data_IF_741807063364
#
_entry.id   IF_741807063364
#
_cell.length_a   1.000
_cell.length_b   1.000
_cell.length_c   1.000
_cell.angle_alpha   90.00
_cell.angle_beta   90.00
_cell.angle_gamma   90.00
#
_symmetry.space_group_name_H-M   'P 1'
#
loop_
_entity.id
_entity.type
_entity.pdbx_description
1 polymer ?
2 non-polymer ?
3 water ?
#
# COMPACT_ATOMS: atom_id res chain seq x y z
N UNK A 1 0.97 6.11 15.43
CA UNK A 1 1.06 5.34 14.15
C UNK A 1 -0.28 4.68 13.85
N UNK A 2 -0.48 4.25 12.60
CA UNK A 2 -1.69 3.49 12.32
C UNK A 2 -1.32 2.41 11.31
N UNK A 3 -1.83 1.21 11.54
CA UNK A 3 -1.65 0.11 10.62
C UNK A 3 -2.92 -0.10 9.86
N UNK A 4 -2.85 0.05 8.53
CA UNK A 4 -4.04 0.01 7.66
C UNK A 4 -4.17 -1.37 6.98
N UNK A 5 -5.26 -2.06 7.26
CA UNK A 5 -5.57 -3.38 6.71
C UNK A 5 -6.69 -3.25 5.69
N UNK A 6 -6.72 -4.18 4.74
CA UNK A 6 -7.86 -4.25 3.85
C UNK A 6 -9.16 -4.50 4.63
N UNK A 7 -10.24 -3.94 4.10
CA UNK A 7 -11.58 -4.07 4.68
C UNK A 7 -11.70 -3.45 6.09
N UNK A 8 -10.75 -2.60 6.47
CA UNK A 8 -10.86 -1.92 7.75
C UNK A 8 -11.01 -0.44 7.40
N UNK A 9 -11.49 0.38 8.34
CA UNK A 9 -11.63 1.81 8.04
C UNK A 9 -10.27 2.37 7.61
N UNK A 10 -10.29 3.29 6.64
CA UNK A 10 -9.04 3.85 6.11
C UNK A 10 -8.71 3.17 4.77
N UNK A 11 -9.34 2.03 4.51
CA UNK A 11 -9.13 1.32 3.23
C UNK A 11 -10.25 1.66 2.27
N UNK A 12 -9.92 2.17 1.09
CA UNK A 12 -10.95 2.68 0.18
C UNK A 12 -11.30 1.73 -0.94
N UNK A 13 -10.31 1.28 -1.69
CA UNK A 13 -10.60 0.50 -2.90
C UNK A 13 -9.36 -0.25 -3.32
N UNK A 14 -9.58 -1.28 -4.14
CA UNK A 14 -8.47 -2.03 -4.72
C UNK A 14 -8.90 -2.63 -6.03
N UNK A 15 -7.95 -2.70 -6.94
CA UNK A 15 -8.10 -3.56 -8.11
C UNK A 15 -8.03 -5.01 -7.67
N UNK A 16 -8.61 -5.90 -8.48
CA UNK A 16 -8.43 -7.32 -8.16
C UNK A 16 -9.31 -7.77 -7.01
N UNK A 17 -8.77 -8.62 -6.14
CA UNK A 17 -9.56 -9.26 -5.10
C UNK A 17 -8.82 -9.19 -3.77
N UNK A 18 -9.54 -9.52 -2.70
CA UNK A 18 -8.91 -9.72 -1.42
C UNK A 18 -8.78 -11.24 -1.29
N UNK A 19 -7.67 -11.69 -0.73
CA UNK A 19 -7.44 -13.14 -0.63
C UNK A 19 -6.64 -13.47 0.60
N UNK A 20 -6.52 -14.76 0.92
CA UNK A 20 -5.79 -15.16 2.10
C UNK A 20 -4.96 -16.43 1.80
N UNK A 21 -4.73 -16.69 0.52
CA UNK A 21 -4.19 -18.01 0.12
C UNK A 21 -2.76 -18.27 0.59
N UNK A 22 -1.93 -17.22 0.67
CA UNK A 22 -0.60 -17.39 1.27
C UNK A 22 -0.63 -17.00 2.73
N UNK A 23 -0.33 -17.95 3.63
CA UNK A 23 -0.30 -17.67 5.06
C UNK A 23 0.72 -16.62 5.45
N UNK A 24 0.50 -15.95 6.58
CA UNK A 24 1.49 -15.01 7.09
C UNK A 24 1.07 -13.56 7.02
N UNK A 25 -0.08 -13.31 6.40
CA UNK A 25 -0.65 -11.96 6.36
C UNK A 25 -1.12 -11.52 7.76
N UNK A 26 -1.42 -10.24 7.89
CA UNK A 26 -2.08 -9.72 9.08
C UNK A 26 -3.50 -9.29 8.71
N UNK A 27 -4.35 -9.06 9.70
CA UNK A 27 -5.75 -8.80 9.38
C UNK A 27 -6.37 -10.03 8.74
N UNK A 28 -7.31 -9.80 7.82
CA UNK A 28 -8.09 -10.88 7.20
C UNK A 28 -7.39 -11.51 5.98
N UNK A 29 -6.37 -10.83 5.46
CA UNK A 29 -5.85 -11.28 4.16
C UNK A 29 -5.00 -10.21 3.54
N UNK A 30 -5.03 -10.12 2.23
CA UNK A 30 -4.19 -9.15 1.54
C UNK A 30 -4.85 -8.86 0.21
N UNK A 31 -4.36 -7.83 -0.47
CA UNK A 31 -4.86 -7.49 -1.80
C UNK A 31 -4.09 -8.25 -2.89
N UNK A 32 -4.82 -8.91 -3.77
CA UNK A 32 -4.19 -9.60 -4.91
C UNK A 32 -4.76 -8.93 -6.16
N UNK A 33 -4.00 -8.02 -6.75
CA UNK A 33 -4.56 -7.28 -7.88
C UNK A 33 -4.56 -8.13 -9.13
N UNK A 34 -5.36 -7.71 -10.12
CA UNK A 34 -5.18 -8.30 -11.43
C UNK A 34 -3.81 -7.92 -12.01
N UNK A 35 -3.40 -8.66 -13.04
CA UNK A 35 -2.11 -8.41 -13.64
C UNK A 35 -2.29 -7.35 -14.73
N UNK A 36 -2.21 -6.08 -14.34
CA UNK A 36 -2.44 -5.02 -15.30
C UNK A 36 -1.69 -3.75 -14.87
N UNK A 37 -1.18 -3.02 -15.85
CA UNK A 37 -0.64 -1.70 -15.59
C UNK A 37 -1.72 -0.85 -14.99
N UNK A 38 -1.36 -0.07 -13.96
CA UNK A 38 -2.33 0.80 -13.32
C UNK A 38 -3.19 0.17 -12.22
N UNK A 39 -3.07 -1.14 -12.01
CA UNK A 39 -3.77 -1.77 -10.89
C UNK A 39 -3.38 -0.99 -9.61
N UNK A 40 -4.39 -0.69 -8.79
CA UNK A 40 -4.20 0.21 -7.65
C UNK A 40 -4.86 -0.20 -6.35
N UNK A 41 -4.38 0.43 -5.27
CA UNK A 41 -5.02 0.34 -3.97
C UNK A 41 -5.05 1.78 -3.46
N UNK A 42 -6.15 2.15 -2.79
CA UNK A 42 -6.32 3.51 -2.27
C UNK A 42 -6.68 3.45 -0.79
N UNK A 43 -6.02 4.31 -0.01
CA UNK A 43 -6.28 4.46 1.42
C UNK A 43 -6.59 5.93 1.74
N UNK A 44 -7.19 6.16 2.90
CA UNK A 44 -7.50 7.54 3.35
C UNK A 44 -7.10 7.65 4.81
N UNK A 45 -6.33 8.68 5.15
CA UNK A 45 -5.88 8.87 6.52
C UNK A 45 -5.96 10.33 6.93
N UNK A 46 -5.93 10.56 8.23
CA UNK A 46 -5.84 11.92 8.76
C UNK A 46 -4.54 12.08 9.49
N UNK A 47 -3.90 13.25 9.33
CA UNK A 47 -2.69 13.60 10.03
C UNK A 47 -2.96 14.87 10.87
N UNK A 48 -2.46 14.90 12.10
CA UNK A 48 -2.63 16.10 12.95
C UNK A 48 -1.79 17.29 12.45
N UNK A 49 -0.63 17.05 11.88
CA UNK A 49 0.13 18.16 11.35
C UNK A 49 0.83 17.80 10.06
N UNK A 50 1.19 18.83 9.31
CA UNK A 50 1.86 18.66 8.04
C UNK A 50 3.36 18.45 8.23
N UNK A 51 3.84 17.30 7.78
CA UNK A 51 5.26 17.02 7.71
C UNK A 51 5.49 15.73 6.93
N UNK A 52 6.73 15.27 6.88
CA UNK A 52 7.03 14.00 6.24
C UNK A 52 6.92 12.88 7.25
N UNK A 53 6.27 11.78 6.84
CA UNK A 53 6.12 10.59 7.67
C UNK A 53 6.69 9.39 6.96
N UNK A 54 7.17 8.40 7.71
CA UNK A 54 7.62 7.13 7.11
C UNK A 54 6.45 6.15 7.07
N UNK A 55 6.16 5.62 5.87
CA UNK A 55 5.17 4.54 5.70
C UNK A 55 5.94 3.26 5.44
N UNK A 56 5.40 2.15 5.91
CA UNK A 56 5.99 0.87 5.57
C UNK A 56 4.93 -0.03 4.95
N UNK A 57 5.22 -0.56 3.77
CA UNK A 57 4.28 -1.44 3.07
C UNK A 57 4.76 -2.85 3.21
N UNK A 58 3.88 -3.74 3.70
CA UNK A 58 4.26 -5.14 3.85
C UNK A 58 3.62 -5.92 2.69
N UNK A 59 4.40 -6.76 2.03
CA UNK A 59 3.95 -7.33 0.76
C UNK A 59 4.53 -8.70 0.52
N UNK A 60 3.87 -9.43 -0.37
CA UNK A 60 4.36 -10.72 -0.81
C UNK A 60 4.64 -10.66 -2.29
N UNK A 61 5.81 -11.15 -2.65
CA UNK A 61 6.15 -11.30 -4.06
C UNK A 61 7.17 -12.42 -4.21
N UNK A 62 6.68 -13.58 -4.65
CA UNK A 62 7.57 -14.72 -4.95
C UNK A 62 7.50 -15.03 -6.43
N UNK A 63 7.04 -14.06 -7.22
CA UNK A 63 6.86 -14.22 -8.67
C UNK A 63 8.15 -14.10 -9.47
N UNK A 64 8.00 -14.06 -10.79
CA UNK A 64 9.19 -14.18 -11.62
C UNK A 64 9.94 -12.84 -11.74
N UNK A 65 9.32 -11.73 -11.32
CA UNK A 65 10.04 -10.47 -11.38
C UNK A 65 9.57 -9.47 -10.32
N UNK A 66 10.29 -8.35 -10.21
CA UNK A 66 9.86 -7.25 -9.34
C UNK A 66 8.54 -6.72 -9.87
N UNK A 67 7.73 -6.10 -9.01
CA UNK A 67 6.46 -5.54 -9.44
C UNK A 67 6.45 -4.06 -9.11
N UNK A 68 7.18 -3.30 -9.90
CA UNK A 68 7.34 -1.87 -9.62
C UNK A 68 5.99 -1.17 -9.53
N UNK A 69 5.88 -0.22 -8.58
CA UNK A 69 4.64 0.52 -8.40
C UNK A 69 4.96 1.90 -7.84
N UNK A 70 4.11 2.85 -8.12
CA UNK A 70 4.34 4.23 -7.68
C UNK A 70 3.45 4.56 -6.50
N UNK A 71 4.03 5.21 -5.50
CA UNK A 71 3.30 5.72 -4.35
C UNK A 71 2.84 7.14 -4.71
N UNK A 72 1.52 7.36 -4.68
CA UNK A 72 0.90 8.63 -4.99
C UNK A 72 0.30 9.18 -3.70
N UNK A 73 0.61 10.43 -3.33
CA UNK A 73 0.03 10.95 -2.09
C UNK A 73 -0.66 12.27 -2.41
N UNK A 74 -1.94 12.35 -2.10
CA UNK A 74 -2.75 13.53 -2.44
C UNK A 74 -2.67 13.86 -3.92
N UNK A 75 -2.77 12.81 -4.75
CA UNK A 75 -2.81 12.95 -6.21
C UNK A 75 -1.45 13.30 -6.84
N UNK A 76 -0.38 13.28 -6.05
CA UNK A 76 0.97 13.55 -6.54
C UNK A 76 1.88 12.33 -6.46
N UNK A 77 2.59 12.03 -7.55
CA UNK A 77 3.55 10.91 -7.53
C UNK A 77 4.75 11.19 -6.66
N UNK A 78 4.97 10.33 -5.68
CA UNK A 78 6.03 10.57 -4.73
C UNK A 78 7.28 9.78 -5.04
N UNK A 79 7.14 8.49 -5.29
CA UNK A 79 8.30 7.64 -5.52
C UNK A 79 7.87 6.31 -6.12
N UNK A 80 8.75 5.71 -6.92
CA UNK A 80 8.48 4.39 -7.47
C UNK A 80 9.29 3.41 -6.68
N UNK A 81 8.63 2.36 -6.18
CA UNK A 81 9.27 1.34 -5.38
C UNK A 81 9.36 0.07 -6.22
N UNK A 82 10.37 -0.73 -5.96
CA UNK A 82 10.68 -1.90 -6.79
C UNK A 82 9.77 -3.12 -6.49
N UNK A 83 9.53 -3.40 -5.19
CA UNK A 83 8.81 -4.64 -4.80
C UNK A 83 9.42 -5.90 -5.42
N UNK A 84 10.65 -6.18 -5.04
CA UNK A 84 11.39 -7.28 -5.63
C UNK A 84 10.77 -8.61 -5.28
N UNK A 85 11.03 -9.61 -6.13
CA UNK A 85 10.67 -10.97 -5.76
C UNK A 85 11.74 -11.63 -4.88
N UNK A 86 11.33 -12.48 -3.94
CA UNK A 86 12.26 -13.36 -3.26
C UNK A 86 11.97 -14.85 -3.54
N UNK A 87 11.10 -15.14 -4.50
CA UNK A 87 10.77 -16.53 -4.89
C UNK A 87 10.28 -17.32 -3.71
N UNK A 88 9.72 -16.63 -2.72
CA UNK A 88 9.29 -17.28 -1.50
C UNK A 88 8.05 -16.59 -0.93
N UNK A 89 6.90 -17.15 -1.25
CA UNK A 89 5.61 -16.53 -0.85
C UNK A 89 5.37 -16.69 0.63
N UNK A 90 6.18 -17.50 1.31
CA UNK A 90 6.04 -17.63 2.78
C UNK A 90 6.79 -16.54 3.55
N UNK A 91 7.67 -15.85 2.85
CA UNK A 91 8.46 -14.80 3.46
C UNK A 91 7.97 -13.44 2.98
N UNK A 92 7.18 -12.80 3.81
CA UNK A 92 6.65 -11.50 3.48
C UNK A 92 7.80 -10.49 3.56
N UNK A 93 7.66 -9.37 2.85
CA UNK A 93 8.75 -8.38 2.74
C UNK A 93 8.20 -7.04 3.17
N UNK A 94 9.09 -6.10 3.46
CA UNK A 94 8.62 -4.76 3.80
C UNK A 94 9.46 -3.74 3.02
N UNK A 95 8.85 -2.61 2.69
CA UNK A 95 9.60 -1.52 2.08
C UNK A 95 9.15 -0.24 2.75
N UNK A 96 10.10 0.63 3.05
CA UNK A 96 9.78 1.92 3.68
C UNK A 96 9.75 3.02 2.63
N UNK A 97 8.88 4.00 2.81
CA UNK A 97 8.85 5.14 1.91
C UNK A 97 8.43 6.36 2.72
N UNK A 98 9.14 7.47 2.52
CA UNK A 98 8.76 8.72 3.16
C UNK A 98 7.70 9.45 2.35
N UNK A 99 6.66 9.90 3.03
CA UNK A 99 5.57 10.56 2.34
C UNK A 99 5.19 11.90 3.01
N UNK A 100 4.98 12.94 2.20
CA UNK A 100 4.53 14.22 2.72
C UNK A 100 3.04 14.19 2.97
N UNK A 101 2.63 14.46 4.20
CA UNK A 101 1.23 14.53 4.53
C UNK A 101 0.85 15.94 4.96
N UNK A 102 -0.38 16.30 4.68
CA UNK A 102 -0.94 17.59 5.08
C UNK A 102 -1.77 17.40 6.34
N UNK A 103 -2.00 18.48 7.08
CA UNK A 103 -2.94 18.37 8.18
C UNK A 103 -4.33 18.07 7.65
N UNK A 104 -5.05 17.16 8.29
CA UNK A 104 -6.41 16.82 7.87
C UNK A 104 -6.35 15.56 7.02
N UNK A 105 -7.30 15.40 6.11
CA UNK A 105 -7.43 14.16 5.31
C UNK A 105 -6.41 14.10 4.18
N UNK A 106 -5.83 12.91 3.98
CA UNK A 106 -4.84 12.69 2.95
C UNK A 106 -5.23 11.42 2.20
N UNK A 107 -4.89 11.34 0.92
CA UNK A 107 -5.09 10.07 0.20
C UNK A 107 -3.73 9.48 -0.12
N UNK A 108 -3.64 8.14 -0.11
CA UNK A 108 -2.44 7.46 -0.51
C UNK A 108 -2.90 6.41 -1.51
N UNK A 109 -2.21 6.33 -2.65
CA UNK A 109 -2.55 5.34 -3.66
C UNK A 109 -1.27 4.63 -4.09
N UNK A 110 -1.38 3.33 -4.37
CA UNK A 110 -0.26 2.62 -4.89
C UNK A 110 -0.69 2.10 -6.27
N UNK A 111 0.13 2.35 -7.28
CA UNK A 111 -0.29 2.15 -8.69
C UNK A 111 0.75 1.33 -9.45
N UNK A 112 0.32 0.20 -10.01
CA UNK A 112 1.25 -0.70 -10.69
C UNK A 112 1.84 -0.07 -11.95
N UNK A 113 3.15 -0.23 -12.12
CA UNK A 113 3.82 0.31 -13.30
C UNK A 113 3.99 -0.70 -14.40
N UNK A 114 3.68 -1.97 -14.12
CA UNK A 114 3.89 -3.03 -15.11
C UNK A 114 2.72 -3.96 -15.20
N UNK A 115 2.77 -4.84 -16.20
CA UNK A 115 1.68 -5.76 -16.43
C UNK A 115 1.58 -6.88 -15.40
N UNK A 116 2.54 -6.99 -14.48
CA UNK A 116 2.40 -7.95 -13.41
C UNK A 116 1.55 -7.42 -12.26
N UNK A 117 1.02 -6.21 -12.40
CA UNK A 117 0.22 -5.59 -11.31
C UNK A 117 1.03 -5.32 -10.06
N UNK A 118 0.33 -5.18 -8.92
CA UNK A 118 1.03 -5.04 -7.65
C UNK A 118 1.49 -6.38 -7.07
N UNK A 119 2.52 -6.33 -6.23
CA UNK A 119 2.78 -7.42 -5.28
C UNK A 119 1.51 -7.59 -4.43
N UNK A 120 1.41 -8.71 -3.73
CA UNK A 120 0.26 -8.90 -2.84
C UNK A 120 0.49 -7.98 -1.66
N UNK A 121 -0.46 -7.09 -1.40
CA UNK A 121 -0.22 -6.04 -0.37
C UNK A 121 -0.97 -6.38 0.92
N UNK A 122 -0.21 -6.66 1.97
CA UNK A 122 -0.79 -7.08 3.26
C UNK A 122 -1.33 -5.86 4.02
N UNK A 123 -0.55 -4.80 4.04
CA UNK A 123 -0.91 -3.63 4.85
C UNK A 123 0.01 -2.48 4.52
N UNK A 124 -0.41 -1.29 4.94
CA UNK A 124 0.50 -0.16 4.99
C UNK A 124 0.45 0.42 6.42
N UNK A 125 1.64 0.71 6.95
CA UNK A 125 1.79 1.24 8.31
C UNK A 125 2.38 2.63 8.19
N UNK A 126 1.68 3.63 8.73
CA UNK A 126 2.24 4.99 8.72
C UNK A 126 2.69 5.34 10.16
N UNK A 127 3.97 5.61 10.32
CA UNK A 127 4.49 5.90 11.66
C UNK A 127 4.47 7.39 11.98
N UNK A 128 4.37 7.70 13.27
CA UNK A 128 4.28 9.08 13.73
C UNK A 128 3.03 9.30 14.56
N UNK A 129 3.06 10.32 15.42
CA UNK A 129 1.94 10.61 16.27
C UNK A 129 0.84 11.25 15.45
N UNK A 130 -0.39 11.11 15.92
CA UNK A 130 -1.49 11.83 15.34
C UNK A 130 -1.97 11.32 13.98
N UNK A 131 -1.70 10.06 13.70
CA UNK A 131 -2.19 9.45 12.45
C UNK A 131 -3.40 8.57 12.78
N UNK A 132 -4.52 8.79 12.11
CA UNK A 132 -5.70 7.94 12.24
C UNK A 132 -6.26 7.66 10.84
N UNK A 133 -7.19 6.71 10.74
CA UNK A 133 -7.85 6.47 9.47
C UNK A 133 -8.82 7.61 9.21
N UNK A 134 -9.18 7.83 7.94
CA UNK A 134 -10.17 8.84 7.56
C UNK A 134 -11.25 8.22 6.69
N UNK A 135 -12.39 8.90 6.55
CA UNK A 135 -13.44 8.40 5.67
C UNK A 135 -12.94 8.38 4.21
N UNK A 136 -13.50 7.49 3.41
CA UNK A 136 -13.18 7.41 1.99
C UNK A 136 -13.91 8.51 1.23
N UNK A 137 -13.23 9.19 0.30
CA UNK A 137 -13.90 10.26 -0.46
C UNK A 137 -15.13 9.77 -1.23
X LIG B 1 -1.87 -10.24 -8.22
X LIG C 1 -3.58 -7.71 5.67
#
# INVERSE_FOLDING_TARGET
MWLFEESAVGFCSNSGVIDNKHAGYTGTGFIDTENAVGASIVWSLSAASAKTYTAQIRFGNGGTSARRATVVVNDSQIKTLDFPTNSNWTQWQTVNVDIPLKAGTNSIKLVAETADGLANIDSIRVTGNGITPAACPLEHHHHHH
CA CA
CA CA
#
